data_IF_183522660548
#
_entry.id   IF_183522660548
#
_cell.length_a   1.000
_cell.length_b   1.000
_cell.length_c   1.000
_cell.angle_alpha   90.00
_cell.angle_beta   90.00
_cell.angle_gamma   90.00
#
_symmetry.space_group_name_H-M   'P 1'
#
loop_
_entity.id
_entity.type
_entity.pdbx_description
1 polymer ?
#
# COMPACT_ATOMS: atom_id res chain seq x y z
N UNK A 1 16.37 8.47 -2.29
CA UNK A 1 17.06 7.24 -3.49
C UNK A 1 16.20 6.51 -3.95
N UNK A 2 15.08 6.56 -3.84
CA UNK A 2 14.29 5.56 -4.79
C UNK A 2 13.78 6.50 -6.05
N UNK A 3 14.40 7.97 -6.55
CA UNK A 3 13.97 8.61 -7.85
C UNK A 3 14.62 7.75 -9.28
N UNK A 4 15.53 6.68 -8.65
CA UNK A 4 15.65 6.14 -10.22
C UNK A 4 14.69 4.80 -10.74
N UNK A 5 13.71 4.26 -9.75
CA UNK A 5 12.68 3.87 -10.07
C UNK A 5 11.82 4.52 -11.34
N UNK A 6 11.76 6.03 -11.16
CA UNK A 6 10.96 6.54 -12.05
C UNK A 6 11.80 6.63 -13.68
N UNK A 7 12.33 6.19 -14.06
CA UNK A 7 13.57 5.63 -15.08
C UNK A 7 12.54 4.50 -15.90
N UNK A 8 12.67 3.35 -14.87
CA UNK A 8 12.20 2.27 -15.37
C UNK A 8 10.41 2.68 -16.31
N UNK A 9 10.10 3.50 -15.45
CA UNK A 9 8.46 3.91 -16.16
C UNK A 9 8.15 4.67 -17.06
N UNK A 10 9.64 5.76 -17.47
CA UNK A 10 9.74 6.53 -18.44
C UNK A 10 10.67 5.36 -19.71
N UNK A 11 11.11 4.66 -19.29
CA UNK A 11 11.31 3.61 -20.29
C UNK A 11 10.37 2.67 -20.61
N UNK A 12 9.15 1.99 -19.98
CA UNK A 12 8.24 1.55 -20.28
C UNK A 12 7.46 2.57 -21.37
N UNK A 13 6.78 3.74 -20.56
CA UNK A 13 6.30 4.83 -21.38
C UNK A 13 6.88 4.55 -23.06
N UNK A 14 8.22 4.75 -23.60
CA UNK A 14 8.63 4.57 -24.49
C UNK A 14 8.69 3.47 -25.33
N UNK A 15 9.06 2.17 -24.64
CA UNK A 15 8.52 0.80 -25.22
C UNK A 15 7.09 1.03 -26.06
N UNK A 16 5.96 1.27 -25.29
CA UNK A 16 5.04 1.29 -25.65
C UNK A 16 4.51 2.14 -27.03
N UNK A 17 4.90 3.30 -26.74
CA UNK A 17 4.86 4.12 -27.91
C UNK A 17 5.78 3.69 -29.01
N UNK A 18 7.25 2.78 -29.12
CA UNK A 18 8.19 2.33 -29.97
C UNK A 18 6.81 1.17 -30.75
N UNK A 19 5.92 -0.07 -29.48
CA UNK A 19 5.40 -0.76 -30.24
C UNK A 19 3.80 -0.48 -30.71
N UNK A 20 3.24 0.34 -30.42
CA UNK A 20 2.23 0.90 -30.98
C UNK A 20 0.65 0.92 -29.98
N UNK A 21 1.26 0.32 -28.83
CA UNK A 21 0.13 0.58 -28.00
C UNK A 21 -0.45 1.98 -27.59
N UNK A 22 -1.66 2.20 -27.97
CA UNK A 22 -2.08 2.80 -27.16
C UNK A 22 -2.27 3.25 -25.85
N UNK A 23 -2.09 4.11 -25.08
CA UNK A 23 -2.15 5.23 -23.53
C UNK A 23 -3.35 5.64 -23.41
N UNK A 24 -4.68 5.27 -22.82
CA UNK A 24 -5.19 6.74 -22.66
C UNK A 24 -5.22 6.91 -21.18
N UNK A 25 -5.09 8.33 -20.32
CA UNK A 25 -4.57 8.71 -19.33
C UNK A 25 -5.85 9.33 -18.59
N UNK A 26 -5.95 9.39 -17.61
CA UNK A 26 -7.13 10.29 -16.53
C UNK A 26 -8.77 9.68 -17.33
N UNK A 27 -8.87 8.59 -17.67
CA UNK A 27 -9.83 7.87 -18.22
C UNK A 27 -9.99 6.12 -16.81
N UNK A 28 -11.64 6.46 -16.46
CA UNK A 28 -11.89 5.02 -15.99
C UNK A 28 -13.11 4.48 -16.63
N UNK A 29 -12.15 3.71 -17.69
CA UNK A 29 -13.07 3.13 -18.30
C UNK A 29 -14.50 2.11 -17.69
N UNK A 30 -15.23 1.91 -18.82
CA UNK A 30 -16.26 1.28 -18.14
C UNK A 30 -16.92 -0.14 -18.47
N UNK A 31 -17.72 -1.01 -18.00
CA UNK A 31 -17.66 -2.27 -19.00
C UNK A 31 -18.76 -2.00 -20.40
N UNK A 32 -19.29 -1.22 -20.12
CA UNK A 32 -20.00 -0.44 -21.67
C UNK A 32 -19.12 -0.32 -22.78
N UNK A 33 -17.91 0.73 -22.17
CA UNK A 33 -16.94 0.89 -23.42
C UNK A 33 -16.29 -0.22 -23.67
N UNK A 34 -16.00 -1.44 -22.89
CA UNK A 34 -15.48 -2.27 -23.05
C UNK A 34 -15.98 -3.55 -23.94
N UNK A 35 -17.37 -3.39 -23.48
CA UNK A 35 -18.45 -4.00 -24.54
C UNK A 35 -18.14 -3.63 -26.14
N UNK A 36 -18.29 -2.09 -25.99
CA UNK A 36 -17.93 -1.65 -27.50
C UNK A 36 -17.04 -1.88 -28.28
N UNK A 37 -15.75 -2.12 -27.44
CA UNK A 37 -14.55 -2.22 -28.11
C UNK A 37 -14.36 -3.91 -28.45
N UNK A 38 -15.08 -4.51 -28.21
CA UNK A 38 -15.05 -6.02 -28.43
C UNK A 38 -13.97 -6.48 -28.10
N UNK A 39 -13.39 -6.55 -27.43
CA UNK A 39 -11.87 -7.49 -27.34
C UNK A 39 -11.53 -8.57 -27.28
N UNK A 40 -10.68 -9.67 -27.86
CA UNK A 40 -10.82 -10.71 -27.82
C UNK A 40 -10.39 -11.17 -26.38
N UNK A 41 -9.46 -10.26 -26.00
CA UNK A 41 -8.68 -10.54 -24.29
C UNK A 41 -8.62 -9.07 -23.96
N UNK A 42 -8.69 -9.43 -22.28
CA UNK A 42 -8.99 -9.25 -21.51
C UNK A 42 -8.22 -8.83 -20.44
N UNK A 43 -6.95 -8.15 -20.19
CA UNK A 43 -5.95 -8.23 -18.85
C UNK A 43 -6.05 -6.78 -17.88
N UNK A 44 -6.93 -7.59 -16.71
CA UNK A 44 -6.77 -6.49 -15.45
C UNK A 44 -5.69 -6.53 -14.60
N UNK A 45 -5.04 -5.40 -14.69
CA UNK A 45 -3.91 -4.76 -14.12
C UNK A 45 -4.09 -3.79 -12.94
N UNK A 46 -5.33 -3.91 -12.55
CA UNK A 46 -5.90 -2.93 -11.79
C UNK A 46 -5.62 -1.86 -10.33
N UNK A 47 -5.03 -2.88 -10.04
CA UNK A 47 -3.72 -2.47 -8.68
C UNK A 47 -4.56 -3.07 -7.14
N UNK A 48 -4.14 -2.18 -6.44
CA UNK A 48 -4.69 -2.28 -4.88
C UNK A 48 -4.98 -1.09 -4.63
N UNK A 49 -6.01 -1.15 -3.59
CA UNK A 49 -6.74 -0.03 -2.45
C UNK A 49 -5.86 -0.61 -1.19
N UNK A 50 -5.74 0.23 -0.53
CA UNK A 50 -5.91 0.39 1.08
C UNK A 50 -6.72 -0.38 1.91
N UNK A 51 -6.23 -1.35 2.56
CA UNK A 51 -7.10 -1.97 3.66
C UNK A 51 -7.85 -0.95 4.93
N UNK A 52 -8.83 -0.83 4.50
CA UNK A 52 -9.96 -0.06 5.74
C UNK A 52 -10.48 -0.85 6.79
N UNK A 53 -9.76 -1.18 7.70
CA UNK A 53 -10.10 -2.53 8.60
C UNK A 53 -11.71 -1.59 9.29
N UNK A 54 -12.34 -2.61 9.81
CA UNK A 54 -13.61 -2.26 10.29
C UNK A 54 -13.36 -2.18 11.87
N UNK A 55 -12.72 -0.69 12.06
CA UNK A 55 -11.95 -0.66 13.48
C UNK A 55 -12.73 0.78 13.97
N UNK A 56 -13.48 0.99 14.96
CA UNK A 56 -14.24 2.20 15.53
C UNK A 56 -12.99 3.26 15.25
N UNK A 57 -13.90 4.71 15.09
CA UNK A 57 -12.63 5.95 15.20
C UNK A 57 -12.14 6.48 13.63
N UNK A 58 -12.29 5.37 13.00
CA UNK A 58 -10.94 5.25 11.67
C UNK A 58 -11.38 6.46 10.67
N UNK A 59 -13.06 7.20 10.65
CA UNK A 59 -12.93 8.22 9.81
C UNK A 59 -12.60 9.34 10.46
N UNK A 60 -11.66 9.42 11.45
CA UNK A 60 -11.51 11.32 11.75
C UNK A 60 -10.96 11.99 10.89
N UNK A 61 -10.60 12.79 10.48
CA UNK A 61 -10.24 13.97 9.85
C UNK A 61 -8.57 14.05 9.80
N UNK A 62 -8.04 13.20 11.15
CA UNK A 62 -6.36 13.13 11.62
C UNK A 62 -5.93 11.62 10.72
N UNK A 63 -6.71 10.86 9.96
CA UNK A 63 -6.14 10.02 9.99
C UNK A 63 -6.10 9.92 7.96
N UNK A 64 -5.00 9.53 7.86
CA UNK A 64 -4.36 9.80 6.65
C UNK A 64 -4.18 8.47 5.79
N UNK A 65 -4.09 8.38 4.58
CA UNK A 65 -2.99 7.76 3.53
C UNK A 65 -1.82 7.60 3.58
N UNK A 66 -1.39 6.73 3.43
CA UNK A 66 -0.02 6.82 3.16
C UNK A 66 0.62 7.27 1.94
N UNK A 67 0.06 7.21 0.74
CA UNK A 67 0.30 7.29 -0.31
C UNK A 67 0.15 8.74 -1.08
N UNK A 68 -0.69 9.45 -0.17
CA UNK A 68 -1.65 11.13 0.02
C UNK A 68 0.09 11.58 0.93
N UNK A 69 0.46 11.55 2.03
CA UNK A 69 1.74 11.67 2.88
C UNK A 69 2.63 11.85 1.78
N UNK A 70 2.91 10.57 0.80
CA UNK A 70 4.20 10.21 0.48
C UNK A 70 4.61 11.15 -1.30
N UNK A 71 3.35 11.36 -1.33
CA UNK A 71 3.18 12.01 -2.72
C UNK A 71 3.18 13.73 -2.31
N UNK A 72 2.79 14.24 -1.05
CA UNK A 72 2.81 15.39 -0.32
C UNK A 72 1.54 16.09 -0.76
N UNK A 73 0.27 15.39 -1.12
CA UNK A 73 -0.63 15.79 -1.00
C UNK A 73 -1.53 16.44 0.02
N UNK A 74 -1.10 15.83 1.16
CA UNK A 74 -1.12 16.18 2.55
C UNK A 74 -0.32 16.40 3.39
N UNK A 75 -0.06 17.32 4.42
CA UNK A 75 0.72 17.58 5.38
C UNK A 75 0.70 17.04 6.97
N UNK A 76 1.40 16.03 7.54
CA UNK A 76 1.24 15.75 8.62
C UNK A 76 1.84 16.70 9.98
N UNK A 77 1.14 16.34 10.97
CA UNK A 77 1.77 17.78 11.78
C UNK A 77 3.39 16.85 12.45
N UNK A 78 3.58 17.47 13.63
CA UNK A 78 4.49 17.19 14.32
C UNK A 78 4.55 15.55 14.76
N UNK A 79 3.94 15.52 15.72
CA UNK A 79 3.77 13.94 15.84
C UNK A 79 3.13 12.85 15.44
N UNK A 80 3.45 12.16 14.85
CA UNK A 80 3.03 11.22 13.97
C UNK A 80 2.70 9.88 14.50
N UNK A 81 1.87 8.91 14.19
CA UNK A 81 1.59 7.77 14.78
C UNK A 81 1.45 7.03 13.22
N UNK A 82 2.05 5.72 12.76
CA UNK A 82 1.70 4.93 11.68
C UNK A 82 1.14 3.90 11.98
N UNK A 83 0.19 3.37 12.07
CA UNK A 83 -0.76 2.24 12.12
C UNK A 83 -0.42 1.05 10.90
N UNK A 84 0.39 0.08 11.33
CA UNK A 84 0.88 -0.99 10.04
C UNK A 84 2.29 -0.84 9.89
N UNK A 85 3.20 -2.26 10.51
CA UNK A 85 4.54 -2.04 10.45
C UNK A 85 5.03 -3.14 8.86
N UNK A 86 4.78 -2.76 8.03
CA UNK A 86 4.88 -3.77 6.89
C UNK A 86 5.46 -2.64 6.17
N UNK A 87 6.17 -3.18 4.75
CA UNK A 87 6.98 -2.36 4.13
C UNK A 87 6.34 -0.68 3.92
N UNK A 88 5.53 -0.40 3.51
CA UNK A 88 4.40 0.93 3.05
C UNK A 88 4.81 1.41 4.90
N UNK A 89 4.30 0.83 5.72
CA UNK A 89 4.33 1.58 6.91
C UNK A 89 6.04 2.01 7.36
N UNK A 90 6.35 1.07 7.18
CA UNK A 90 7.98 1.39 7.75
C UNK A 90 8.89 2.26 6.82
N UNK A 91 8.61 2.36 5.48
CA UNK A 91 9.32 3.40 4.89
C UNK A 91 8.37 4.46 4.77
N UNK A 92 7.11 4.78 5.45
CA UNK A 92 6.63 5.88 5.07
C UNK A 92 6.66 6.41 6.68
N UNK A 93 7.50 5.85 7.96
CA UNK A 93 7.32 6.16 9.02
C UNK A 93 9.69 6.82 8.41
N UNK A 94 9.87 6.00 8.15
CA UNK A 94 11.42 6.47 7.87
C UNK A 94 11.15 7.86 7.17
N UNK A 95 10.55 8.07 5.97
CA UNK A 95 10.09 9.05 5.48
C UNK A 95 9.85 10.65 5.81
N UNK A 96 8.89 10.00 6.77
CA UNK A 96 8.55 11.46 8.06
C UNK A 96 9.91 11.36 9.68
N UNK A 97 10.12 10.46 9.54
CA UNK A 97 11.19 10.89 10.48
C UNK A 97 12.77 11.70 9.74
N UNK A 98 12.85 11.15 8.57
CA UNK A 98 13.71 12.43 7.80
C UNK A 98 13.63 13.74 7.62
N UNK A 99 12.02 14.09 7.58
CA UNK A 99 11.62 15.09 7.49
C UNK A 99 11.43 15.95 9.05
N UNK A 100 12.03 15.07 10.09
CA UNK A 100 12.14 15.40 11.21
C UNK A 100 10.83 15.60 12.41
N UNK A 101 9.68 14.62 11.93
CA UNK A 101 8.42 14.53 12.16
C UNK A 101 9.50 13.30 13.61
N UNK A 102 8.39 13.61 15.21
CA UNK A 102 8.16 12.55 15.79
C UNK A 102 7.55 11.45 15.43
N UNK A 103 7.77 10.28 15.18
CA UNK A 103 7.50 9.20 14.80
C UNK A 103 7.37 7.95 15.44
N UNK A 104 5.94 7.44 15.93
CA UNK A 104 5.70 6.38 16.49
C UNK A 104 5.16 5.20 15.69
N UNK A 105 5.64 4.08 15.24
CA UNK A 105 5.03 2.65 14.40
C UNK A 105 4.63 2.02 15.16
N UNK A 106 3.59 1.43 14.72
CA UNK A 106 2.63 0.44 15.72
C UNK A 106 2.49 -0.70 15.01
N UNK A 107 2.42 -2.31 15.26
CA UNK A 107 2.67 -3.51 14.94
C UNK A 107 1.68 -4.42 15.82
N UNK A 108 0.67 -4.92 15.03
CA UNK A 108 0.40 -6.26 15.86
C UNK A 108 1.09 -7.44 15.65
N UNK A 109 2.16 -7.45 14.56
CA UNK A 109 2.76 -8.67 14.82
C UNK A 109 4.34 -7.89 15.66
N UNK A 110 4.79 -10.15 15.90
CA UNK A 110 6.03 -9.37 16.70
C UNK A 110 7.09 -8.77 15.92
N UNK A 111 7.04 -8.69 14.90
CA UNK A 111 7.94 -8.41 14.04
C UNK A 111 7.77 -7.14 12.74
N UNK A 112 8.52 -6.25 12.78
CA UNK A 112 7.89 -4.98 11.49
C UNK A 112 8.92 -5.67 10.32
N UNK A 113 8.23 -5.47 8.69
CA UNK A 113 8.82 -6.05 7.89
C UNK A 113 9.16 -7.05 7.34
N UNK A 114 8.17 -7.57 7.38
CA UNK A 114 8.26 -9.61 8.01
C UNK A 114 8.57 -10.60 6.69
N UNK A 115 7.86 -9.11 5.25
CA UNK A 115 7.65 -10.26 4.03
C UNK A 115 8.85 -9.16 3.07
N UNK A 116 9.91 -8.54 3.89
CA UNK A 116 11.14 -7.39 3.30
C UNK A 116 12.26 -8.57 2.77
N UNK A 117 13.09 -8.80 1.98
CA UNK A 117 14.28 -9.29 1.85
C UNK A 117 15.29 -9.28 2.70
N UNK A 118 15.77 -10.36 3.07
CA UNK A 118 16.71 -10.48 4.05
C UNK A 118 17.92 -9.55 4.47
N UNK A 119 18.31 -9.07 3.23
CA UNK A 119 19.40 -8.21 3.10
C UNK A 119 18.52 -6.98 3.50
N UNK A 120 17.39 -6.46 2.99
CA UNK A 120 16.56 -4.90 3.01
C UNK A 120 16.85 -5.23 4.36
N UNK A 121 15.94 -5.60 4.74
CA UNK A 121 15.06 -5.44 6.31
C UNK A 121 15.96 -5.25 7.01
N UNK A 122 17.32 -5.29 7.18
CA UNK A 122 17.93 -5.01 8.29
C UNK A 122 18.54 -3.79 8.43
N UNK A 123 18.76 -3.21 7.22
CA UNK A 123 19.15 -2.02 6.33
C UNK A 123 17.50 -0.70 6.73
N UNK A 124 16.41 -1.38 6.86
CA UNK A 124 15.67 -0.45 7.01
C UNK A 124 15.24 -0.31 7.81
N UNK A 125 15.50 -1.44 9.19
CA UNK A 125 15.20 -1.52 10.52
C UNK A 125 16.26 -0.56 11.16
N UNK A 126 17.87 -0.81 10.54
CA UNK A 126 18.42 0.42 11.14
C UNK A 126 18.33 2.04 10.92
N UNK A 127 17.94 1.91 9.56
CA UNK A 127 17.88 3.53 9.28
C UNK A 127 16.32 3.79 10.07
N UNK A 128 14.88 3.01 10.68
CA UNK A 128 14.20 3.22 11.45
C UNK A 128 14.69 3.82 13.07
N UNK A 129 15.62 3.36 13.43
CA UNK A 129 16.46 3.38 14.96
C UNK A 129 17.33 5.00 14.67
N UNK A 130 17.51 4.75 13.69
CA UNK A 130 18.97 6.33 13.47
C UNK A 130 18.19 7.59 13.63
N UNK A 131 16.86 7.47 12.50
CA UNK A 131 16.27 8.58 12.58
C UNK A 131 15.15 8.76 13.86
N UNK A 132 15.81 7.45 14.86
CA UNK A 132 14.71 7.48 15.91
C UNK A 132 13.19 7.33 15.83
N UNK A 133 12.60 6.91 15.29
CA UNK A 133 11.55 6.37 15.13
C UNK A 133 11.22 5.10 16.12
N UNK A 134 10.00 5.85 16.78
CA UNK A 134 9.79 4.55 18.12
C UNK A 134 8.84 3.46 17.52
N UNK A 135 9.60 2.05 17.97
CA UNK A 135 8.72 0.71 17.44
C UNK A 135 8.06 0.11 18.34
N UNK A 136 6.92 -0.08 18.16
CA UNK A 136 5.64 -0.44 19.27
C UNK A 136 5.29 -2.24 18.35
N UNK A 137 5.63 -3.08 18.62
CA UNK A 137 5.18 -4.30 17.88
C UNK A 137 4.21 -5.00 19.09
N UNK A 138 3.95 -6.39 18.90
CA UNK A 138 2.83 -6.85 19.77
C UNK A 138 1.54 -6.32 19.99
N UNK A 139 1.17 -4.90 19.52
CA UNK A 139 0.13 -4.10 19.93
C UNK A 139 -1.06 -4.14 18.47
N UNK A 140 -1.89 -4.92 18.97
CA UNK A 140 -2.99 -4.66 17.87
C UNK A 140 -4.07 -3.83 18.23
N UNK A 141 -3.83 -2.54 17.53
CA UNK A 141 -5.10 -1.12 17.39
C UNK A 141 -6.40 -1.82 17.65
N UNK A 142 -7.43 -1.52 18.66
CA UNK A 142 -8.40 -1.75 18.97
C UNK A 142 -9.80 -0.69 18.52
N UNK A 143 -9.32 0.68 19.04
CA UNK A 143 -10.22 1.80 18.42
C UNK A 143 -9.28 2.83 18.37
N UNK A 144 -9.82 3.96 17.31
CA UNK A 144 -9.10 5.42 16.53
C UNK A 144 -9.71 6.48 17.73
N UNK A 145 -8.72 7.38 18.16
CA UNK A 145 -9.05 8.07 18.95
C UNK A 145 -8.55 9.61 17.90
N UNK A 146 -9.03 10.40 18.60
CA UNK A 146 -9.12 11.88 18.21
C UNK A 146 -7.76 12.24 17.60
N UNK A 147 -6.71 12.11 18.40
CA UNK A 147 -5.19 12.26 18.53
C UNK A 147 -4.27 10.76 19.28
N UNK A 148 -5.20 9.40 18.59
CA UNK A 148 -3.98 8.73 18.86
C UNK A 148 -4.98 7.58 18.68
N UNK A 149 -4.51 6.14 19.28
CA UNK A 149 -5.16 4.65 19.38
C UNK A 149 -5.14 4.27 20.63
N UNK A 150 -6.20 3.55 20.96
CA UNK A 150 -5.95 2.67 21.99
C UNK A 150 -5.80 0.85 21.55
N UNK A 151 -5.00 0.20 21.89
CA UNK A 151 -4.30 -0.94 21.29
C UNK A 151 -3.94 -1.96 22.96
N UNK A 152 -4.03 -3.50 22.26
CA UNK A 152 -4.01 -4.06 23.17
C UNK A 152 -2.35 -4.72 22.88
N UNK A 153 -1.61 -5.50 24.25
CA UNK A 153 -0.55 -6.59 23.80
C UNK A 153 -0.85 -7.99 23.40
N UNK A 154 -0.71 -8.26 21.93
CA UNK A 154 -1.24 -9.63 21.81
C UNK A 154 -0.43 -10.53 22.37
N UNK A 155 0.45 -10.21 23.22
CA UNK A 155 1.54 -11.36 23.12
C UNK A 155 0.86 -12.23 24.80
N UNK A 156 -0.50 -11.64 25.28
CA UNK A 156 -1.18 -11.74 26.36
C UNK A 156 -2.93 -11.87 25.83
N UNK A 157 -3.74 -13.14 25.85
CA UNK A 157 -4.99 -13.12 25.24
C UNK A 157 -6.17 -12.04 26.00
N UNK A 158 -5.96 -11.86 27.37
CA UNK A 158 -6.20 -10.77 27.97
C UNK A 158 -5.87 -9.45 28.45
N UNK A 159 -4.78 -9.39 28.02
CA UNK A 159 -3.78 -8.35 28.26
C UNK A 159 -4.66 -6.67 28.46
N UNK A 160 -4.09 -5.98 29.05
CA UNK A 160 -5.17 -4.66 29.33
C UNK A 160 -5.18 -3.95 27.92
N UNK A 161 -5.84 -3.33 27.85
CA UNK A 161 -6.18 -2.75 26.69
C UNK A 161 -5.34 -0.40 27.10
N UNK A 162 -4.70 -0.48 26.32
CA UNK A 162 -3.37 0.87 26.45
C UNK A 162 -3.81 1.86 25.81
N UNK A 163 -3.76 2.79 26.23
CA UNK A 163 -4.01 4.28 25.02
C UNK A 163 -2.63 4.65 24.81
N UNK A 164 -2.58 5.18 23.58
CA UNK A 164 -1.35 5.99 23.58
C UNK A 164 -1.73 7.35 22.20
N UNK A 165 -1.70 8.18 22.74
CA UNK A 165 -2.63 9.72 22.59
C UNK A 165 -0.91 10.87 22.38
N UNK A 166 -1.77 11.78 21.95
CA UNK A 166 -0.98 13.34 21.74
C UNK A 166 -0.71 13.31 20.16
N UNK A 167 -0.82 12.22 19.53
CA UNK A 167 -0.69 12.76 18.20
C UNK A 167 -1.37 13.62 17.19
N UNK A 168 -0.65 14.47 16.20
CA UNK A 168 -1.03 15.31 15.54
C UNK A 168 -2.46 14.61 14.25
N UNK A 169 -1.24 13.68 13.72
CA UNK A 169 -1.81 12.87 12.55
C UNK A 169 -1.52 11.16 12.28
N UNK A 170 -2.09 10.55 11.78
CA UNK A 170 -2.53 9.21 11.69
C UNK A 170 -2.40 8.78 10.74
N UNK A 171 -1.33 7.84 10.66
CA UNK A 171 -1.25 7.27 8.96
C UNK A 171 -1.31 5.93 9.13
N UNK A 172 -2.23 5.57 7.80
CA UNK A 172 -3.07 3.94 7.98
C UNK A 172 -2.69 3.24 7.19
N UNK A 173 -1.65 2.19 7.68
CA UNK A 173 -0.72 1.96 6.78
C UNK A 173 -0.62 -0.27 7.00
N UNK A 174 -2.32 -0.35 7.34
CA UNK A 174 -2.44 -1.47 7.47
C UNK A 174 -2.65 -2.89 6.57
N UNK A 175 -2.23 -2.54 5.40
CA UNK A 175 -2.26 -3.08 3.88
C UNK A 175 -2.89 -3.23 2.93
N UNK A 176 -3.06 -3.97 2.01
CA UNK A 176 -3.77 -3.44 1.04
C UNK A 176 -4.26 -4.58 0.50
N UNK A 177 -5.92 -4.35 -0.11
CA UNK A 177 -6.31 -5.37 -0.85
C UNK A 177 -6.64 -5.31 -2.27
N UNK A 178 -6.76 -6.35 -3.10
CA UNK A 178 -6.73 -6.50 -4.64
C UNK A 178 -7.91 -5.89 -4.83
N UNK A 179 -7.81 -5.06 -6.14
CA UNK A 179 -8.75 -4.46 -6.60
C UNK A 179 -9.47 -4.55 -8.12
N UNK A 180 -10.31 -5.48 -8.41
CA UNK A 180 -10.88 -5.95 -9.59
C UNK A 180 -12.37 -5.50 -10.06
N UNK A 181 -12.45 -4.94 -10.04
CA UNK A 181 -13.65 -3.68 -10.52
C UNK A 181 -14.62 -4.57 -11.63
N UNK A 182 -14.19 -5.27 -12.40
CA UNK A 182 -14.89 -5.66 -13.33
C UNK A 182 -14.90 -7.22 -14.10
N UNK A 183 -13.88 -8.33 -12.72
CA UNK A 183 -13.32 -9.62 -13.20
C UNK A 183 -14.58 -10.72 -14.07
N UNK A 184 -15.59 -10.52 -12.71
CA UNK A 184 -16.64 -11.50 -12.79
C UNK A 184 -17.58 -10.89 -13.97
N UNK A 185 -18.04 -9.78 -13.98
CA UNK A 185 -18.76 -9.33 -15.43
C UNK A 185 -18.20 -9.17 -16.75
N UNK A 186 -16.66 -9.49 -16.82
CA UNK A 186 -15.98 -9.65 -18.34
C UNK A 186 -16.37 -10.53 -18.73
N UNK A 187 -16.23 -11.50 -18.26
CA UNK A 187 -16.16 -12.90 -18.76
C UNK A 187 -17.82 -13.56 -19.19
N UNK A 188 -18.57 -12.57 -19.05
CA UNK A 188 -19.70 -12.37 -19.80
C UNK A 188 -20.16 -13.09 -21.09
N UNK A 189 -18.68 -11.65 -21.67
CA UNK A 189 -18.52 -11.81 -22.73
C UNK A 189 -17.45 -10.81 -23.73
N UNK A 190 -16.32 -11.57 -23.04
CA UNK A 190 -15.05 -11.44 -23.38
C UNK A 190 -14.34 -12.65 -23.04
N UNK A 191 -14.19 -13.16 -24.30
CA UNK A 191 -13.55 -14.73 -24.40
C UNK A 191 -12.19 -15.12 -23.53
N UNK A 192 -11.58 -14.21 -23.02
CA UNK A 192 -10.53 -14.61 -22.26
C UNK A 192 -10.01 -13.15 -21.63
N UNK A 193 -10.20 -13.83 -20.19
CA UNK A 193 -10.04 -12.64 -19.37
C UNK A 193 -8.75 -13.09 -17.94
N UNK A 194 -7.35 -12.39 -18.28
CA UNK A 194 -6.41 -12.60 -17.03
C UNK A 194 -6.63 -11.36 -16.16
N UNK A 195 -6.47 -11.88 -14.87
CA UNK A 195 -6.15 -10.91 -13.45
C UNK A 195 -4.53 -11.28 -13.55
N UNK A 196 -3.62 -9.83 -13.45
CA UNK A 196 -2.24 -10.03 -12.61
C UNK A 196 -2.29 -8.62 -12.06
N UNK A 197 -0.68 -8.83 -11.63
CA UNK A 197 -0.38 -8.00 -10.26
C UNK A 197 -1.24 -7.83 -8.91
N UNK A 198 -1.25 -7.02 -8.32
CA UNK A 198 -2.14 -6.00 -7.32
C UNK A 198 -3.10 -6.11 -7.60
N UNK A 199 -3.67 -6.63 -8.74
CA UNK A 199 -5.61 -6.98 -8.79
C UNK A 199 -5.84 -8.29 -8.41
N UNK A 200 -4.56 -9.48 -8.50
CA UNK A 200 -4.81 -10.68 -8.47
C UNK A 200 -4.29 -10.81 -7.25
N UNK A 201 -2.90 -10.16 -6.64
CA UNK A 201 -2.80 -10.63 -5.19
C UNK A 201 -2.11 -9.83 -4.96
N UNK A 202 -2.07 -8.46 -4.23
CA UNK A 202 -0.88 -7.64 -3.67
C UNK A 202 0.17 -7.78 -3.10
N UNK A 203 1.49 -7.52 -3.43
CA UNK A 203 2.75 -7.91 -3.60
C UNK A 203 3.31 -6.75 -3.77
N UNK A 204 4.85 -7.64 -4.55
CA UNK A 204 5.94 -6.64 -5.32
C UNK A 204 5.76 -6.16 -7.11
N UNK A 205 6.40 -5.37 -7.03
CA UNK A 205 6.92 -5.04 -8.36
C UNK A 205 7.40 -6.60 -8.83
N UNK A 206 8.42 -7.11 -8.65
CA UNK A 206 8.81 -8.53 -9.06
C UNK A 206 7.38 -9.45 -9.20
N UNK A 207 6.50 -9.47 -8.78
CA UNK A 207 5.26 -10.75 -8.84
C UNK A 207 4.59 -10.16 -10.24
N UNK A 208 4.34 -9.16 -9.81
CA UNK A 208 3.72 -7.76 -10.79
C UNK A 208 4.20 -8.10 -12.22
N UNK A 209 5.67 -7.71 -12.73
CA UNK A 209 6.38 -7.82 -14.15
C UNK A 209 6.44 -9.15 -13.90
N UNK A 210 7.27 -10.48 -13.42
CA UNK A 210 6.90 -11.66 -13.85
C UNK A 210 5.46 -12.75 -14.33
N UNK A 211 4.74 -12.24 -13.78
CA UNK A 211 3.13 -12.66 -14.28
C UNK A 211 2.70 -11.95 -15.65
N UNK A 212 3.26 -10.83 -15.95
CA UNK A 212 2.86 -10.10 -17.43
C UNK A 212 3.86 -10.31 -18.37
N UNK A 213 5.31 -11.16 -17.74
CA UNK A 213 6.01 -11.47 -18.80
C UNK A 213 5.15 -12.89 -19.23
N UNK A 214 5.06 -13.59 -18.28
CA UNK A 214 4.41 -15.31 -18.62
C UNK A 214 2.96 -14.65 -19.08
N UNK A 215 2.33 -14.18 -19.05
CA UNK A 215 1.22 -14.03 -19.84
C UNK A 215 0.97 -13.94 -21.38
N UNK A 216 2.22 -12.48 -21.44
CA UNK A 216 2.48 -12.51 -22.91
C UNK A 216 3.27 -13.27 -23.42
N UNK A 217 3.77 -14.71 -23.08
CA UNK A 217 4.35 -15.80 -23.70
C UNK A 217 3.02 -17.03 -24.28
N UNK A 218 1.96 -16.36 -23.26
CA UNK A 218 0.73 -17.79 -23.40
C UNK A 218 -0.41 -16.78 -24.61
N UNK A 219 -0.83 -15.61 -24.41
CA UNK A 219 -1.48 -14.54 -25.47
C UNK A 219 -1.24 -15.02 -26.78
#
# INVERSE_FOLDING_TARGET
GKAVIGKSIVYFIRQCKKYGVEITLNHQVTLKEIRAMAPDVVVVATGSSNLVPNIPGLNADNVLEPSDVLLGKVVTGHKVLVAGGGLIGAETANFLAEQKREVTLIEMKPEFVPDLDPYAKPMLLQELRENQVTMLANAAIQEFLPDGVTYQDVRHANGPVRTLDGFDSIVLALGHRSYQPFANALEEFVSEVYVIGDAKKAGFVYEATHQAVELATTI
#
